data_IF_884915441284
#
_entry.id   IF_884915441284
#
_cell.length_a   1.000
_cell.length_b   1.000
_cell.length_c   1.000
_cell.angle_alpha   90.00
_cell.angle_beta   90.00
_cell.angle_gamma   90.00
#
_symmetry.space_group_name_H-M   'P 1'
#
loop_
_entity.id
_entity.type
_entity.pdbx_description
1 polymer ?
#
# COMPACT_ATOMS: atom_id res chain seq x y z
N UNK A 1 -13.58 5.86 -13.69
CA UNK A 1 -14.60 5.34 -14.52
C UNK A 1 -14.73 3.64 -14.15
N UNK A 2 -14.12 3.23 -14.35
CA UNK A 2 -14.17 1.75 -13.90
C UNK A 2 -14.12 1.31 -12.91
N UNK A 3 -13.35 1.75 -12.28
CA UNK A 3 -13.55 1.44 -10.46
C UNK A 3 -14.87 2.08 -9.90
N UNK A 4 -15.52 3.02 -10.27
CA UNK A 4 -16.94 3.37 -10.18
C UNK A 4 -18.18 2.56 -10.38
N UNK A 5 -18.33 1.97 -11.53
CA UNK A 5 -18.92 1.13 -12.19
C UNK A 5 -18.78 0.00 -11.22
N UNK A 6 -17.33 -0.40 -10.80
CA UNK A 6 -17.10 -2.00 -10.43
C UNK A 6 -17.54 -1.82 -8.75
N UNK A 7 -17.62 -0.41 -8.35
CA UNK A 7 -18.34 -0.48 -6.88
C UNK A 7 -19.60 -0.68 -6.54
N UNK A 8 -20.40 0.19 -8.13
CA UNK A 8 -21.58 0.30 -7.91
C UNK A 8 -22.03 -0.98 -8.20
N UNK A 9 -21.45 -1.65 -8.78
CA UNK A 9 -22.14 -2.91 -9.02
C UNK A 9 -22.04 -4.35 -7.97
N UNK A 10 -21.02 -4.20 -6.86
CA UNK A 10 -20.81 -4.37 -5.61
C UNK A 10 -21.68 -4.20 -4.78
N UNK A 11 -22.26 -2.82 -5.02
CA UNK A 11 -22.97 -2.17 -3.83
C UNK A 11 -22.03 -1.90 -3.05
N UNK A 12 -21.20 -1.90 -3.45
CA UNK A 12 -20.34 -0.75 -2.57
C UNK A 12 -20.49 0.90 -2.43
N UNK A 13 -20.52 1.26 -0.95
CA UNK A 13 -20.44 2.73 -0.75
C UNK A 13 -19.13 3.68 -1.18
N UNK A 14 -19.46 4.64 -2.42
CA UNK A 14 -18.38 5.41 -2.76
C UNK A 14 -18.18 6.38 -1.76
N UNK A 15 -17.01 7.09 -1.61
CA UNK A 15 -16.83 8.37 -1.09
C UNK A 15 -16.20 9.22 -2.40
N UNK A 16 -16.67 9.96 -2.58
CA UNK A 16 -15.66 11.21 -3.54
C UNK A 16 -15.63 12.88 -2.72
N UNK A 17 -13.96 12.59 -2.24
CA UNK A 17 -13.34 13.95 -2.21
C UNK A 17 -13.28 14.98 -3.40
N UNK A 18 -14.38 16.00 -2.58
CA UNK A 18 -14.42 17.88 -3.71
C UNK A 18 -13.05 18.40 -3.55
N UNK A 19 -12.00 17.95 -2.51
CA UNK A 19 -10.95 19.11 -2.85
C UNK A 19 -9.66 18.00 -2.02
N UNK A 20 -8.86 17.82 -3.22
CA UNK A 20 -7.75 17.49 -3.01
C UNK A 20 -6.74 17.70 -1.75
N UNK A 21 -7.01 18.64 -1.39
CA UNK A 21 -6.56 19.21 0.05
C UNK A 21 -6.80 18.63 1.38
N UNK A 22 -8.21 18.26 1.03
CA UNK A 22 -8.65 17.64 2.47
C UNK A 22 -8.81 15.91 2.68
N UNK A 23 -8.01 15.40 1.70
CA UNK A 23 -7.67 13.84 1.75
C UNK A 23 -7.05 13.28 2.33
N UNK A 24 -6.74 13.52 3.83
CA UNK A 24 -6.05 13.52 4.76
C UNK A 24 -7.29 13.64 5.72
N UNK A 25 -8.13 14.24 5.67
CA UNK A 25 -9.16 14.44 6.51
C UNK A 25 -10.14 13.49 6.50
N UNK A 26 -10.34 13.19 4.97
CA UNK A 26 -11.36 12.63 4.14
C UNK A 26 -11.19 11.35 4.43
N UNK A 27 -9.95 11.03 4.25
CA UNK A 27 -9.61 9.30 4.71
C UNK A 27 -9.99 8.88 6.11
N UNK A 28 -9.41 9.84 7.20
CA UNK A 28 -9.56 9.61 8.35
C UNK A 28 -10.80 9.35 9.16
N UNK A 29 -11.97 10.47 8.41
CA UNK A 29 -13.23 10.15 8.62
C UNK A 29 -13.99 9.04 7.90
N UNK A 30 -13.74 8.26 6.55
CA UNK A 30 -14.55 7.43 5.60
C UNK A 30 -13.68 6.12 6.34
N UNK A 31 -12.45 6.65 6.90
CA UNK A 31 -11.76 4.96 6.97
C UNK A 31 -11.81 4.29 5.93
N UNK A 32 -11.31 3.94 4.99
CA UNK A 32 -11.84 3.37 3.80
C UNK A 32 -11.75 1.57 3.73
N UNK A 33 -12.17 0.34 3.29
CA UNK A 33 -11.74 -0.72 2.98
C UNK A 33 -11.09 -0.90 1.46
N UNK A 34 -10.79 0.30 0.95
CA UNK A 34 -10.21 0.52 -0.19
C UNK A 34 -9.91 1.57 -0.83
N UNK A 35 -8.72 2.37 -1.00
CA UNK A 35 -8.40 3.54 -1.66
C UNK A 35 -7.71 3.60 -3.24
N UNK A 36 -8.16 3.66 -4.23
CA UNK A 36 -7.36 4.05 -5.14
C UNK A 36 -6.52 5.27 -5.34
N UNK A 37 -5.59 5.57 -5.20
CA UNK A 37 -4.60 6.55 -5.55
C UNK A 37 -3.56 6.70 -6.25
N UNK A 38 -3.05 8.02 -7.10
CA UNK A 38 -1.75 8.10 -7.92
C UNK A 38 -0.44 8.11 -7.05
N UNK A 39 0.40 8.11 -7.69
CA UNK A 39 1.88 7.60 -7.13
C UNK A 39 1.54 8.91 -5.99
N UNK A 40 1.45 10.08 -6.75
CA UNK A 40 2.17 11.03 -5.84
C UNK A 40 1.70 11.64 -4.38
N UNK A 41 0.16 10.52 -4.20
CA UNK A 41 -0.30 10.38 -2.88
C UNK A 41 0.48 9.49 -1.87
N UNK A 42 1.20 8.46 -2.49
CA UNK A 42 1.80 7.60 -1.87
C UNK A 42 3.41 7.65 -1.98
N UNK A 43 3.69 9.10 -2.65
CA UNK A 43 5.34 9.55 -2.17
C UNK A 43 4.81 10.43 -1.11
N UNK A 44 4.16 11.07 -0.86
CA UNK A 44 3.79 11.91 -0.05
C UNK A 44 3.38 11.61 1.54
N UNK A 45 2.79 10.17 1.32
CA UNK A 45 2.52 9.35 2.70
C UNK A 45 3.83 8.38 3.02
N UNK A 46 4.80 8.27 2.00
CA UNK A 46 6.53 7.70 2.57
C UNK A 46 7.08 9.24 3.20
N UNK A 47 7.15 9.98 2.14
CA UNK A 47 7.89 11.30 3.05
C UNK A 47 7.86 11.60 4.68
N UNK A 48 5.99 11.54 4.74
CA UNK A 48 5.87 12.21 5.64
C UNK A 48 5.46 10.94 6.98
N UNK A 49 5.79 9.55 6.60
CA UNK A 49 5.73 8.71 7.38
C UNK A 49 7.86 8.78 7.61
N UNK A 50 8.54 9.02 7.19
CA UNK A 50 10.08 8.82 7.09
C UNK A 50 10.19 10.03 8.30
N UNK A 51 9.19 11.49 7.78
CA UNK A 51 9.62 12.15 8.53
C UNK A 51 9.51 12.34 9.94
N UNK A 52 8.23 11.76 10.66
CA UNK A 52 7.91 11.04 11.45
C UNK A 52 8.48 9.86 12.31
N UNK A 53 9.59 9.54 11.77
CA UNK A 53 10.55 8.47 12.34
C UNK A 53 11.40 9.14 12.77
N UNK A 54 12.20 10.09 11.75
CA UNK A 54 13.10 10.97 11.93
C UNK A 54 13.22 11.58 13.16
N UNK A 55 11.79 11.93 13.49
CA UNK A 55 11.17 13.16 15.15
C UNK A 55 11.57 11.73 16.32
N UNK A 56 11.50 10.50 16.32
CA UNK A 56 11.31 9.68 17.23
C UNK A 56 12.22 9.95 17.88
N UNK A 57 11.82 9.37 19.17
CA UNK A 57 13.00 9.16 19.89
C UNK A 57 14.60 8.12 19.72
N UNK A 58 15.07 7.89 19.68
CA UNK A 58 16.51 7.35 19.06
C UNK A 58 16.35 5.76 19.38
N UNK A 59 15.69 5.18 20.75
CA UNK A 59 15.08 3.64 20.58
C UNK A 59 13.86 3.07 19.76
N UNK A 60 12.80 4.26 19.63
CA UNK A 60 11.77 3.63 18.92
C UNK A 60 11.77 3.84 17.46
N UNK A 61 12.54 5.00 16.96
CA UNK A 61 13.22 5.23 15.77
C UNK A 61 14.25 4.18 15.35
N UNK A 62 15.09 3.23 15.92
CA UNK A 62 15.97 1.70 15.92
C UNK A 62 15.13 0.94 15.67
N UNK A 63 13.88 0.44 16.32
CA UNK A 63 12.69 -0.68 16.11
C UNK A 63 11.90 -0.49 15.08
N UNK A 64 11.71 1.39 14.70
CA UNK A 64 11.29 0.97 13.75
C UNK A 64 11.30 1.34 12.39
N UNK A 65 12.30 0.85 12.02
CA UNK A 65 13.70 0.40 11.11
C UNK A 65 13.83 -0.88 10.94
N UNK A 66 13.87 -1.51 12.13
CA UNK A 66 14.31 -3.09 12.54
C UNK A 66 12.50 -3.52 12.09
N UNK A 67 11.57 -3.06 11.87
CA UNK A 67 10.57 -3.30 11.73
C UNK A 67 10.29 -3.34 10.35
N UNK A 68 10.82 -2.60 9.84
CA UNK A 68 11.03 -2.48 8.34
C UNK A 68 11.84 -3.03 7.70
N UNK A 69 12.70 -3.23 8.38
CA UNK A 69 13.80 -4.11 7.73
C UNK A 69 13.07 -5.58 7.62
N UNK A 70 12.29 -5.75 8.89
CA UNK A 70 11.56 -7.31 9.00
C UNK A 70 10.28 -7.56 8.02
N UNK A 71 9.57 -6.26 7.58
CA UNK A 71 8.24 -6.39 6.76
C UNK A 71 9.25 -6.55 5.62
N UNK A 72 10.40 -5.49 5.01
CA UNK A 72 10.82 -5.84 3.71
C UNK A 72 11.21 -7.36 3.68
N UNK A 73 11.88 -7.93 4.37
CA UNK A 73 12.69 -9.12 4.35
C UNK A 73 11.48 -10.39 4.04
N UNK A 74 10.27 -10.17 4.96
CA UNK A 74 9.21 -11.25 4.92
C UNK A 74 8.47 -11.08 3.84
N UNK A 75 7.95 -9.67 3.24
CA UNK A 75 6.78 -9.47 2.29
C UNK A 75 7.73 -9.49 0.61
N UNK A 76 8.99 -9.13 0.85
CA UNK A 76 9.59 -8.84 -0.49
C UNK A 76 10.68 -10.02 -0.89
N UNK A 77 11.21 -10.80 0.20
CA UNK A 77 12.34 -11.67 -0.47
C UNK A 77 11.53 -13.01 -0.18
N UNK A 78 10.71 -13.41 0.90
CA UNK A 78 9.74 -14.24 1.09
C UNK A 78 8.71 -14.59 0.12
N UNK A 79 7.68 -14.18 0.78
CA UNK A 79 6.53 -14.17 0.05
C UNK A 79 5.83 -13.79 -0.66
N UNK A 80 6.40 -12.58 -1.80
CA UNK A 80 6.59 -12.35 -3.34
C UNK A 80 6.87 -13.36 -4.23
N UNK A 81 8.09 -14.51 -3.56
CA UNK A 81 8.60 -15.18 -4.25
C UNK A 81 7.89 -16.39 -3.98
N UNK A 82 6.39 -16.78 -3.58
CA UNK A 82 6.19 -17.72 -2.93
C UNK A 82 7.36 -19.06 -1.65
N UNK A 83 8.05 -18.32 -1.61
CA UNK A 83 9.16 -18.68 -0.14
C UNK A 83 8.86 -19.20 0.75
N UNK A 84 8.80 -20.21 1.40
CA UNK A 84 8.38 -20.69 3.13
C UNK A 84 8.83 -19.18 3.79
N UNK A 85 8.68 -18.21 4.81
CA UNK A 85 8.67 -17.35 5.42
C UNK A 85 9.64 -18.09 7.06
N UNK A 86 11.09 -17.91 7.10
CA UNK A 86 11.62 -18.28 8.57
C UNK A 86 10.34 -17.91 9.99
N UNK A 87 10.70 -19.01 10.69
CA UNK A 87 9.38 -18.84 11.64
C UNK A 87 9.86 -17.85 12.71
N UNK A 88 11.35 -17.22 12.84
CA UNK A 88 11.48 -16.41 13.45
C UNK A 88 11.17 -15.02 13.15
N UNK A 89 11.67 -14.86 11.90
CA UNK A 89 10.95 -13.82 11.13
C UNK A 89 9.10 -13.30 11.02
N UNK A 90 8.54 -14.24 10.86
CA UNK A 90 7.02 -14.32 10.58
C UNK A 90 6.41 -13.91 12.67
N UNK A 91 7.58 -14.72 13.33
CA UNK A 91 6.58 -13.92 14.88
C UNK A 91 6.73 -12.80 14.84
N UNK A 92 8.30 -12.46 14.73
CA UNK A 92 8.65 -10.96 14.99
C UNK A 92 7.54 -9.62 13.78
N UNK A 93 7.00 -10.28 12.79
CA UNK A 93 6.21 -9.24 11.77
C UNK A 93 5.10 -9.65 12.36
N UNK A 94 4.63 -10.45 12.65
CA UNK A 94 3.17 -10.61 13.24
C UNK A 94 3.09 -9.84 14.19
N UNK A 95 4.39 -8.93 15.35
CA UNK A 95 4.52 -8.58 16.84
C UNK A 95 4.13 -7.17 16.15
N UNK A 96 5.04 -6.74 14.60
CA UNK A 96 5.19 -5.61 14.52
C UNK A 96 4.21 -5.47 13.60
N UNK A 97 3.11 -5.61 13.27
CA UNK A 97 1.85 -5.87 12.12
C UNK A 97 0.88 -5.24 13.30
N UNK A 98 0.82 -5.88 14.04
CA UNK A 98 -0.40 -5.67 15.30
C UNK A 98 0.26 -4.38 16.22
N UNK A 99 1.24 -4.31 15.78
CA UNK A 99 1.91 -2.67 17.03
C UNK A 99 2.20 -1.88 16.05
N UNK A 100 3.14 -1.50 15.38
CA UNK A 100 3.90 -0.47 15.13
C UNK A 100 3.09 0.16 13.11
N UNK A 101 2.85 -1.43 12.37
CA UNK A 101 2.36 -1.09 11.35
C UNK A 101 1.11 -0.80 11.54
N UNK A 102 0.10 -1.32 12.48
CA UNK A 102 -1.17 -1.26 12.55
C UNK A 102 -1.07 0.42 13.33
N UNK A 103 -0.44 1.20 13.38
CA UNK A 103 -0.48 2.23 14.05
C UNK A 103 -0.07 3.10 13.46
N UNK A 104 0.77 2.81 12.30
CA UNK A 104 0.96 3.71 10.92
C UNK A 104 -0.31 3.72 10.32
N UNK A 105 -0.81 2.87 10.37
CA UNK A 105 -2.40 2.50 9.35
C UNK A 105 -3.17 3.38 10.12
N UNK A 106 -3.34 3.31 10.87
CA UNK A 106 -4.24 4.16 11.95
C UNK A 106 -4.34 5.94 11.88
N UNK A 107 -3.51 6.13 12.01
CA UNK A 107 -2.84 7.50 12.02
C UNK A 107 -2.79 7.75 10.65
N UNK A 108 -3.03 6.84 9.43
CA UNK A 108 -3.05 7.99 8.20
C UNK A 108 -4.80 7.38 7.78
N UNK A 109 -5.71 6.44 8.91
CA UNK A 109 -7.10 6.20 8.37
C UNK A 109 -7.23 5.07 7.43
N UNK A 110 -6.14 4.61 7.52
CA UNK A 110 -6.20 3.19 6.57
C UNK A 110 -5.84 2.21 7.08
N UNK A 111 -6.61 2.01 8.57
CA UNK A 111 -6.10 0.69 9.36
C UNK A 111 -7.32 -0.59 8.66
N UNK A 112 -8.48 -0.16 7.84
CA UNK A 112 -9.72 -0.78 7.40
C UNK A 112 -8.99 -1.05 5.90
N UNK A 113 -8.19 -0.74 5.22
CA UNK A 113 -8.11 -1.15 4.08
C UNK A 113 -7.16 -2.28 3.61
N UNK A 114 -7.80 -2.80 2.46
CA UNK A 114 -7.10 -4.08 2.59
C UNK A 114 -6.12 -4.06 0.92
N UNK A 115 -6.59 -3.25 0.01
CA UNK A 115 -5.99 -2.95 -1.13
C UNK A 115 -5.49 -2.08 -1.57
N UNK A 116 -4.86 -0.91 -1.88
CA UNK A 116 -4.47 0.17 -2.42
C UNK A 116 -3.68 0.00 -3.59
N UNK A 117 -5.37 0.27 -4.92
CA UNK A 117 -5.33 0.23 -5.98
C UNK A 117 -4.27 1.93 -6.67
N UNK A 118 -2.88 1.66 -7.13
CA UNK A 118 -2.18 2.94 -8.02
C UNK A 118 -2.16 3.08 -9.12
N UNK A 119 -2.51 3.72 -10.05
CA UNK A 119 -2.51 4.00 -11.56
C UNK A 119 -2.43 5.51 -11.70
N UNK A 120 -2.26 5.63 -12.88
CA UNK A 120 -2.10 7.04 -13.45
C UNK A 120 -0.36 7.82 -14.00
N UNK A 121 0.38 6.82 -13.28
CA UNK A 121 1.85 7.13 -13.44
C UNK A 121 2.82 6.35 -12.92
N UNK A 122 3.89 6.14 -13.46
CA UNK A 122 4.81 5.36 -12.56
C UNK A 122 4.91 5.50 -11.32
N UNK A 123 4.69 4.25 -9.87
CA UNK A 123 5.29 4.43 -9.09
C UNK A 123 6.79 4.16 -8.44
N UNK A 124 7.48 4.84 -8.07
CA UNK A 124 8.75 4.70 -7.74
C UNK A 124 9.15 3.04 -7.16
N UNK A 125 9.87 2.69 -7.39
CA UNK A 125 10.10 1.21 -6.63
C UNK A 125 10.49 1.63 -4.87
N UNK A 126 11.20 2.62 -4.95
CA UNK A 126 11.67 2.57 -3.09
C UNK A 126 10.38 2.85 -2.58
N UNK A 127 9.39 3.59 -2.93
CA UNK A 127 8.27 3.97 -2.58
C UNK A 127 7.37 2.95 -2.54
N UNK A 128 7.29 1.78 -3.64
CA UNK A 128 6.55 0.48 -3.16
C UNK A 128 7.12 -0.27 -2.06
N UNK A 129 7.92 -0.43 -2.09
CA UNK A 129 9.00 -1.30 -1.32
C UNK A 129 8.83 -0.49 0.20
N UNK A 130 8.73 0.27 0.12
CA UNK A 130 8.83 0.79 1.55
C UNK A 130 7.43 0.60 2.57
N UNK A 131 6.37 1.06 1.24
CA UNK A 131 5.19 0.68 1.80
C UNK A 131 4.58 -0.69 1.94
N UNK A 132 4.77 -1.63 0.93
CA UNK A 132 5.02 -3.38 1.11
C UNK A 132 5.56 -3.44 2.31
N UNK A 133 6.63 -3.05 2.49
CA UNK A 133 7.44 -3.58 3.97
C UNK A 133 6.82 -2.93 5.52
N UNK A 134 5.72 -1.94 4.98
CA UNK A 134 4.82 -1.75 5.90
C UNK A 134 2.81 -2.17 6.12
N UNK A 135 3.04 -3.21 5.42
CA UNK A 135 1.90 -4.79 5.08
C UNK A 135 0.70 -3.37 4.50
N UNK A 136 1.37 -2.69 3.25
CA UNK A 136 0.21 -2.27 1.88
C UNK A 136 0.44 -3.18 1.44
N UNK A 137 -0.86 -3.43 1.23
CA UNK A 137 -0.81 -4.41 -0.35
C UNK A 137 -0.85 -3.46 -1.37
N UNK A 138 -0.33 -2.91 -1.97
CA UNK A 138 0.09 -1.73 -3.47
C UNK A 138 -0.41 -3.00 -4.44
N UNK A 139 -1.19 -2.46 -5.22
CA UNK A 139 -1.88 -3.12 -6.58
C UNK A 139 -1.42 -1.96 -7.16
N UNK A 140 -0.27 -2.31 -8.73
CA UNK A 140 0.27 -1.10 -8.95
C UNK A 140 -0.67 -1.37 -10.47
N UNK A 141 -0.87 -0.45 -11.15
CA UNK A 141 -2.05 -0.73 -12.27
C UNK A 141 -1.27 -0.10 -13.71
N UNK A 142 -1.73 -0.14 -14.70
CA UNK A 142 -1.47 0.54 -15.64
C UNK A 142 -2.95 0.07 -16.76
N UNK A 143 -2.63 1.89 -17.35
CA UNK A 143 -4.07 1.78 -18.09
C UNK A 143 -4.26 3.20 -18.85
N UNK A 144 -4.83 3.20 -20.06
CA UNK A 144 -4.62 4.08 -20.94
C UNK A 144 -6.66 4.34 -20.70
N UNK A 145 -6.87 6.03 -21.19
CA UNK A 145 -8.42 6.64 -21.54
C UNK A 145 -8.83 5.37 -23.04
N UNK A 146 -7.89 5.46 -23.65
CA UNK A 146 -8.35 4.84 -25.60
C UNK A 146 -7.86 3.10 -25.42
N UNK A 147 -7.54 2.57 -23.90
CA UNK A 147 -7.59 1.32 -23.70
C UNK A 147 -9.08 0.72 -22.88
N UNK A 148 -9.68 1.50 -22.52
CA UNK A 148 -11.17 1.46 -21.66
C UNK A 148 -10.84 1.30 -20.17
N UNK A 149 -9.44 1.26 -20.35
CA UNK A 149 -9.37 1.42 -18.57
C UNK A 149 -8.00 0.48 -18.08
N UNK A 150 -7.59 -0.47 -16.99
CA UNK A 150 -6.63 -0.90 -17.17
C UNK A 150 -6.05 -1.98 -17.77
N UNK A 151 -5.31 -2.32 -18.31
CA UNK A 151 -4.23 -2.97 -19.53
C UNK A 151 -3.49 -4.37 -18.99
N UNK A 152 -2.85 -3.36 -17.41
CA UNK A 152 -1.61 -4.66 -16.73
C UNK A 152 -2.19 -4.37 -15.33
N UNK A 153 -1.93 -5.19 -14.49
CA UNK A 153 -2.14 -4.71 -12.98
C UNK A 153 -1.30 -5.85 -12.14
N UNK A 154 -0.69 -5.67 -10.72
CA UNK A 154 -0.28 -6.60 -10.03
C UNK A 154 -1.31 -7.70 -9.18
N UNK A 155 -1.64 -8.29 -9.26
CA UNK A 155 -2.84 -9.40 -9.44
C UNK A 155 -2.85 -9.89 -7.49
N UNK A 156 -3.35 -9.22 -7.15
CA UNK A 156 -2.87 -9.75 -5.43
C UNK A 156 -3.24 -11.25 -5.28
N UNK A 157 -3.34 -12.30 -6.18
CA UNK A 157 -3.63 -13.57 -6.40
C UNK A 157 -2.44 -14.12 -6.59
N UNK A 158 -1.75 -13.31 -7.65
CA UNK A 158 -0.48 -13.56 -8.23
C UNK A 158 0.61 -13.26 -7.37
N UNK A 159 1.34 -13.47 -6.33
CA UNK A 159 2.81 -13.01 -5.21
C UNK A 159 3.85 -12.45 -6.14
N UNK A 160 4.05 -13.55 -7.05
CA UNK A 160 5.24 -13.02 -7.74
C UNK A 160 5.07 -11.97 -8.86
N UNK A 161 6.03 -10.88 -8.89
CA UNK A 161 5.69 -9.58 -9.45
C UNK A 161 6.94 -8.73 -9.48
N UNK A 162 7.58 -7.99 -10.53
CA UNK A 162 8.81 -7.15 -10.39
C UNK A 162 8.07 -6.06 -10.52
N UNK A 163 8.53 -5.22 -9.00
CA UNK A 163 8.11 -4.00 -8.76
C UNK A 163 8.58 -2.80 -10.18
N UNK A 164 9.94 -2.96 -10.47
CA UNK A 164 9.92 -2.35 -12.00
C UNK A 164 8.72 -2.19 -12.92
N UNK A 165 7.84 -3.30 -12.76
CA UNK A 165 6.70 -4.12 -13.66
C UNK A 165 5.53 -2.95 -13.54
N UNK A 166 4.57 -3.53 -14.80
CA UNK A 166 3.15 -2.93 -14.41
C UNK A 166 2.01 -3.88 -14.43
N UNK A 167 2.57 -4.73 -14.05
CA UNK A 167 2.08 -6.27 -13.93
C UNK A 167 1.72 -6.98 -14.89
N UNK A 168 1.17 -8.20 -14.63
CA UNK A 168 0.56 -8.87 -15.71
C UNK A 168 -0.52 -8.50 -16.59
N UNK A 169 -1.00 -8.48 -18.07
CA UNK A 169 -1.80 -8.35 -18.80
C UNK A 169 -2.99 -8.65 -18.20
N UNK A 170 -4.50 -7.64 -17.66
CA UNK A 170 -5.68 -8.65 -18.09
C UNK A 170 -5.86 -9.21 -19.22
N UNK A 171 -6.47 -10.06 -18.60
CA UNK A 171 -7.36 -11.16 -19.92
C UNK A 171 -8.77 -11.10 -19.60
#
# INVERSE_FOLDING_TARGET
RAWDYLCMNRGAMIYVNKDPKEIQTAIKETRPNMMCAVPRFWEKVYAGVHEKIEKMPGLVKKLMYHAIAVGKKRNLDYVRFNKSVPFSTEIQYKIFKKTLFAKVKKELGLENSMYFPCAGSQLSESVCEFLMSLDFNMVVGYGLTESTATVSCFQPAHKHHDLKSVGEGMQ
#
